data_IF_593669997077
#
_entry.id   IF_593669997077
#
_cell.length_a   1.000
_cell.length_b   1.000
_cell.length_c   1.000
_cell.angle_alpha   90.00
_cell.angle_beta   90.00
_cell.angle_gamma   90.00
#
_symmetry.space_group_name_H-M   'P 1'
#
loop_
_entity.id
_entity.type
_entity.pdbx_description
1 polymer ?
#
# COMPACT_ATOMS: atom_id res chain seq x y z
N UNK A 1 -27.80 4.14 12.14
CA UNK A 1 -29.66 4.50 11.74
C UNK A 1 -29.35 4.16 10.13
N UNK A 2 -28.65 3.43 9.21
CA UNK A 2 -28.92 3.54 8.07
C UNK A 2 -28.99 1.75 7.75
N UNK A 3 -29.20 1.33 8.41
CA UNK A 3 -29.62 -0.26 8.24
C UNK A 3 -30.94 -0.98 8.13
N UNK A 4 -31.60 0.00 8.80
CA UNK A 4 -33.37 0.10 8.86
C UNK A 4 -34.21 0.13 7.64
N UNK A 5 -34.09 0.87 6.70
CA UNK A 5 -34.59 1.56 5.77
C UNK A 5 -34.73 0.35 5.00
N UNK A 6 -33.92 -0.16 4.71
CA UNK A 6 -34.12 -1.92 3.62
C UNK A 6 -34.69 -2.64 4.20
N UNK A 7 -34.97 -3.04 4.95
CA UNK A 7 -35.81 -4.46 5.75
C UNK A 7 -36.99 -4.27 5.78
N UNK A 8 -37.83 -2.58 5.42
CA UNK A 8 -39.26 -2.82 5.09
C UNK A 8 -39.60 -2.11 3.77
N UNK A 9 -38.35 -2.58 2.93
CA UNK A 9 -38.76 -2.45 1.49
C UNK A 9 -39.45 -3.52 0.96
N UNK A 10 -40.42 -3.86 0.33
CA UNK A 10 -41.20 -4.66 -0.46
C UNK A 10 -40.66 -5.44 -1.60
N UNK A 11 -40.68 -6.65 -1.58
CA UNK A 11 -39.36 -7.57 -2.79
C UNK A 11 -39.48 -7.20 -4.19
N UNK A 12 -41.42 -6.91 -4.70
CA UNK A 12 -41.34 -5.68 -5.51
C UNK A 12 -40.53 -4.65 -5.83
N UNK A 13 -40.23 -3.99 -4.52
CA UNK A 13 -39.75 -2.69 -5.03
C UNK A 13 -38.08 -2.66 -5.09
N UNK A 14 -38.04 -3.82 -4.45
CA UNK A 14 -36.24 -4.24 -4.31
C UNK A 14 -35.78 -5.16 -5.74
N UNK A 15 -36.97 -5.30 -6.24
CA UNK A 15 -36.72 -5.90 -8.06
C UNK A 15 -36.77 -4.61 -8.80
N UNK A 16 -37.36 -3.73 -8.54
CA UNK A 16 -37.39 -2.42 -9.52
C UNK A 16 -35.85 -1.74 -8.83
N UNK A 17 -35.80 -1.52 -8.27
CA UNK A 17 -34.16 -1.00 -7.16
C UNK A 17 -32.80 -1.64 -8.19
N UNK A 18 -32.84 -2.92 -8.20
CA UNK A 18 -31.97 -3.37 -9.06
C UNK A 18 -31.85 -3.51 -10.48
N UNK A 19 -33.02 -3.63 -10.73
CA UNK A 19 -32.97 -2.91 -12.33
C UNK A 19 -32.74 -1.80 -12.56
N UNK A 20 -32.84 -0.45 -11.28
CA UNK A 20 -32.12 0.67 -11.90
C UNK A 20 -30.78 0.70 -11.38
N UNK A 21 -30.00 -0.29 -10.37
CA UNK A 21 -29.22 -0.34 -10.04
C UNK A 21 -27.94 -1.02 -11.91
N UNK A 22 -28.69 -1.50 -12.63
CA UNK A 22 -28.07 -1.82 -13.64
C UNK A 22 -27.81 -0.82 -14.65
N UNK A 23 -28.52 0.41 -14.78
CA UNK A 23 -28.88 1.36 -15.36
C UNK A 23 -27.32 2.33 -14.99
N UNK A 24 -27.75 2.15 -13.52
CA UNK A 24 -26.75 3.57 -12.38
C UNK A 24 -24.62 2.75 -12.72
N UNK A 25 -25.04 1.37 -12.91
CA UNK A 25 -23.68 0.64 -13.48
C UNK A 25 -22.86 1.72 -14.71
N UNK A 26 -23.74 2.58 -15.49
CA UNK A 26 -23.15 3.00 -16.74
C UNK A 26 -22.39 4.51 -16.04
N UNK A 27 -23.18 5.33 -14.88
CA UNK A 27 -22.60 6.05 -13.72
C UNK A 27 -21.56 5.68 -12.96
N UNK A 28 -19.78 6.13 -13.94
CA UNK A 28 -18.55 5.39 -13.02
C UNK A 28 -18.25 6.41 -11.69
N UNK A 29 -19.11 8.03 -11.59
CA UNK A 29 -18.70 8.44 -10.10
C UNK A 29 -19.16 7.99 -9.02
N UNK A 30 -19.89 6.79 -9.08
CA UNK A 30 -20.48 6.20 -7.85
C UNK A 30 -20.97 4.69 -7.37
N UNK A 31 -19.89 4.13 -8.23
CA UNK A 31 -19.50 2.56 -8.14
C UNK A 31 -19.79 1.75 -7.11
N UNK A 32 -19.14 2.71 -5.90
CA UNK A 32 -19.24 2.19 -4.98
C UNK A 32 -21.05 2.07 -3.91
N UNK A 33 -21.19 3.31 -4.23
CA UNK A 33 -22.63 3.24 -3.57
C UNK A 33 -23.63 2.21 -4.20
N UNK A 34 -23.57 1.98 -5.55
CA UNK A 34 -24.26 1.03 -6.20
C UNK A 34 -23.74 -0.46 -5.80
N UNK A 35 -22.71 -0.33 -5.37
CA UNK A 35 -22.44 -2.08 -4.82
C UNK A 35 -22.61 -2.14 -3.78
N UNK A 36 -22.38 -1.57 -2.85
CA UNK A 36 -23.01 -1.46 -1.21
C UNK A 36 -24.90 -1.79 -1.68
N UNK A 37 -25.23 -0.63 -2.35
CA UNK A 37 -26.75 -1.15 -2.71
C UNK A 37 -27.21 -2.86 -2.98
N UNK A 38 -26.39 -2.98 -3.65
CA UNK A 38 -26.71 -4.09 -4.64
C UNK A 38 -26.64 -5.37 -3.77
N UNK A 39 -25.53 -5.16 -2.79
CA UNK A 39 -24.55 -6.28 -1.81
C UNK A 39 -25.64 -6.31 -1.06
N UNK A 40 -26.19 -5.38 -0.33
CA UNK A 40 -27.28 -4.88 0.75
C UNK A 40 -28.83 -5.76 0.42
N UNK A 41 -29.20 -5.01 -0.64
CA UNK A 41 -30.68 -5.48 -1.72
C UNK A 41 -30.24 -7.29 -1.30
N UNK A 42 -29.40 -8.07 -2.13
CA UNK A 42 -28.84 -9.32 -2.42
C UNK A 42 -28.88 -10.33 -0.51
N UNK A 43 -28.21 -9.78 0.54
CA UNK A 43 -28.04 -10.28 1.70
C UNK A 43 -29.37 -10.15 1.71
N UNK A 44 -30.02 -9.19 2.19
CA UNK A 44 -31.90 -8.52 2.74
C UNK A 44 -32.92 -10.12 1.94
N UNK A 45 -32.50 -9.87 0.49
CA UNK A 45 -33.61 -10.68 0.06
C UNK A 45 -33.38 -11.92 -0.36
N UNK A 46 -31.88 -12.71 0.21
CA UNK A 46 -31.44 -14.29 -0.37
C UNK A 46 -32.55 -14.87 -0.41
N UNK A 47 -33.17 -15.19 0.94
CA UNK A 47 -34.38 -16.53 0.47
C UNK A 47 -35.36 -16.30 -0.29
N UNK A 48 -36.11 -14.75 -0.46
CA UNK A 48 -36.89 -14.49 -1.50
C UNK A 48 -36.27 -15.07 -3.07
N UNK A 49 -35.04 -14.63 -3.55
CA UNK A 49 -34.44 -14.70 -4.46
C UNK A 49 -34.36 -16.14 -4.55
N UNK A 50 -34.05 -17.10 -3.79
CA UNK A 50 -33.48 -18.65 -3.71
C UNK A 50 -34.93 -19.03 -4.56
N UNK A 51 -36.21 -18.73 -3.88
CA UNK A 51 -37.38 -19.39 -4.05
C UNK A 51 -38.19 -18.92 -5.33
N UNK A 52 -37.89 -17.65 -5.83
CA UNK A 52 -37.92 -17.51 -7.18
C UNK A 52 -37.53 -17.60 -8.35
N UNK A 53 -37.75 -18.73 -9.02
CA UNK A 53 -36.88 -18.72 -10.28
C UNK A 53 -36.37 -17.76 -10.99
N UNK A 54 -37.37 -17.02 -11.56
CA UNK A 54 -37.77 -15.40 -12.20
C UNK A 54 -36.65 -14.56 -12.24
N UNK A 55 -36.44 -14.66 -11.11
CA UNK A 55 -35.39 -13.61 -10.59
C UNK A 55 -33.78 -13.74 -10.86
N UNK A 56 -33.34 -14.97 -10.71
CA UNK A 56 -32.43 -15.27 -11.64
C UNK A 56 -31.28 -15.11 -12.31
N UNK A 57 -32.07 -14.53 -13.55
CA UNK A 57 -31.72 -14.55 -15.25
C UNK A 57 -31.29 -12.48 -14.20
N UNK A 58 -31.77 -12.19 -14.41
CA UNK A 58 -31.73 -10.61 -13.38
C UNK A 58 -31.06 -10.44 -12.91
N UNK A 59 -30.60 -11.36 -11.94
CA UNK A 59 -29.56 -11.34 -10.81
C UNK A 59 -28.12 -11.82 -11.49
N UNK A 60 -28.06 -12.74 -12.42
CA UNK A 60 -26.93 -13.42 -13.00
C UNK A 60 -26.58 -11.95 -14.26
N UNK A 61 -27.26 -11.53 -15.29
CA UNK A 61 -26.96 -10.38 -16.02
C UNK A 61 -26.59 -9.27 -14.48
N UNK A 62 -27.07 -8.97 -13.89
CA UNK A 62 -26.54 -8.00 -12.83
C UNK A 62 -25.28 -7.66 -12.43
N UNK A 63 -25.52 -9.42 -11.98
CA UNK A 63 -23.64 -9.32 -11.00
C UNK A 63 -22.47 -9.69 -12.49
N UNK A 64 -23.08 -10.11 -13.45
CA UNK A 64 -21.73 -9.81 -14.60
C UNK A 64 -21.46 -8.44 -14.40
N UNK A 65 -22.24 -7.13 -15.11
CA UNK A 65 -21.93 -6.17 -15.02
C UNK A 65 -21.29 -5.69 -14.23
N UNK A 66 -21.54 -5.79 -12.78
CA UNK A 66 -21.14 -5.40 -11.21
C UNK A 66 -19.56 -5.86 -11.63
N UNK A 67 -19.71 -7.43 -11.57
CA UNK A 67 -17.98 -8.06 -11.42
C UNK A 67 -17.18 -7.23 -12.34
N UNK A 68 -17.25 -6.87 -13.60
CA UNK A 68 -16.63 -6.39 -14.89
C UNK A 68 -16.27 -5.07 -14.17
N UNK A 69 -17.07 -3.86 -14.06
CA UNK A 69 -17.10 -2.81 -13.19
C UNK A 69 -15.69 -2.96 -12.15
N UNK A 70 -16.04 -3.52 -11.08
CA UNK A 70 -15.30 -3.47 -9.75
C UNK A 70 -14.27 -4.17 -10.03
N UNK A 71 -13.62 -5.74 -10.98
CA UNK A 71 -12.93 -6.28 -11.70
C UNK A 71 -11.66 -4.55 -12.74
N UNK A 72 -12.15 -3.83 -13.35
CA UNK A 72 -11.87 -2.78 -13.83
C UNK A 72 -11.37 -1.70 -12.67
N UNK A 73 -11.76 -1.39 -11.69
CA UNK A 73 -11.67 -0.67 -10.59
C UNK A 73 -10.22 -1.22 -10.19
N UNK A 74 -10.22 -2.26 -9.64
CA UNK A 74 -9.73 -2.81 -9.40
C UNK A 74 -8.05 -3.32 -9.65
N UNK A 75 -8.70 -3.59 -10.95
CA UNK A 75 -7.16 -3.54 -11.97
C UNK A 75 -6.53 -1.54 -12.24
N UNK A 76 -6.66 -1.10 -12.53
CA UNK A 76 -6.65 0.80 -11.82
C UNK A 76 -5.75 0.97 -10.86
N UNK A 77 -6.79 0.96 -9.67
CA UNK A 77 -6.50 1.03 -8.49
C UNK A 77 -5.26 0.44 -8.15
N UNK A 78 -4.62 -1.33 -8.62
CA UNK A 78 -3.72 -2.06 -8.57
C UNK A 78 -2.99 -1.64 -8.94
N UNK A 79 -2.76 -1.27 -10.63
CA UNK A 79 -1.67 -0.65 -11.40
C UNK A 79 -1.06 0.91 -10.87
N UNK A 80 -1.93 1.54 -10.22
CA UNK A 80 -1.58 2.99 -9.60
C UNK A 80 -0.62 2.57 -8.28
N UNK A 81 -1.49 1.55 -7.69
CA UNK A 81 -0.88 1.32 -6.43
C UNK A 81 0.52 0.83 -6.51
N UNK A 82 0.94 -0.22 -7.73
CA UNK A 82 2.24 -0.96 -7.80
C UNK A 82 2.92 0.09 -8.45
N UNK A 83 2.97 1.29 -9.16
CA UNK A 83 3.71 2.12 -9.85
C UNK A 83 3.73 3.12 -8.56
N UNK A 84 2.85 3.51 -7.45
CA UNK A 84 3.49 4.28 -6.39
C UNK A 84 4.49 4.00 -5.38
N UNK A 85 4.41 2.53 -5.07
CA UNK A 85 5.40 1.41 -4.71
C UNK A 85 6.43 1.49 -5.16
N UNK A 86 6.66 1.35 -6.60
CA UNK A 86 7.73 1.36 -7.41
C UNK A 86 8.75 2.60 -6.71
N UNK A 87 7.89 3.87 -7.23
CA UNK A 87 8.18 5.28 -6.80
C UNK A 87 8.46 5.64 -5.57
N UNK A 88 7.94 5.05 -4.43
CA UNK A 88 8.47 5.49 -3.33
C UNK A 88 9.59 4.00 -3.04
N UNK A 89 9.85 3.00 -3.64
CA UNK A 89 11.40 2.50 -3.74
C UNK A 89 11.78 3.36 -3.95
N UNK A 90 12.07 3.83 -5.09
CA UNK A 90 13.23 4.65 -5.94
C UNK A 90 13.48 5.70 -5.45
N UNK A 91 12.56 6.44 -4.03
CA UNK A 91 12.91 7.62 -3.39
C UNK A 91 13.16 6.93 -2.18
N UNK A 92 12.67 5.77 -1.45
CA UNK A 92 13.86 5.83 -0.70
C UNK A 92 15.48 5.12 -0.65
N UNK A 93 15.88 4.75 -1.93
CA UNK A 93 16.92 4.08 -1.94
C UNK A 93 17.63 5.66 -2.57
N UNK A 94 16.89 6.79 -3.46
CA UNK A 94 17.62 7.92 -3.92
C UNK A 94 17.86 8.63 -2.56
N UNK A 95 17.46 8.53 -1.49
CA UNK A 95 17.77 9.45 -0.12
C UNK A 95 18.63 8.76 0.86
N UNK A 96 18.37 7.20 0.67
CA UNK A 96 19.88 6.69 1.38
C UNK A 96 20.84 6.99 0.50
N UNK A 97 21.31 6.98 -0.72
CA UNK A 97 22.18 7.22 -1.41
C UNK A 97 23.21 7.98 -1.30
N UNK A 98 22.20 9.34 -1.23
CA UNK A 98 22.68 10.86 -0.55
C UNK A 98 23.50 10.93 0.80
N UNK A 99 23.23 10.22 1.58
CA UNK A 99 23.68 10.10 2.87
C UNK A 99 24.93 8.61 3.14
N UNK A 100 24.61 7.98 2.51
CA UNK A 100 25.23 6.76 2.00
C UNK A 100 26.99 7.02 2.04
N UNK A 101 26.93 7.85 0.43
CA UNK A 101 28.16 8.46 0.62
C UNK A 101 28.66 9.74 1.39
N UNK A 102 28.21 10.05 1.96
CA UNK A 102 28.61 10.94 3.59
C UNK A 102 28.86 10.22 4.27
N UNK A 103 28.15 8.68 4.70
CA UNK A 103 28.72 8.59 5.89
C UNK A 103 29.68 8.15 6.10
N UNK A 104 29.85 7.25 4.46
CA UNK A 104 31.18 6.39 4.25
C UNK A 104 32.18 7.26 4.29
N UNK A 105 32.40 8.59 3.66
CA UNK A 105 33.47 9.52 3.33
C UNK A 105 33.88 9.72 5.18
N UNK A 106 32.57 10.09 6.30
CA UNK A 106 32.63 10.11 7.68
C UNK A 106 33.51 9.30 7.84
N UNK A 107 33.11 7.90 8.12
CA UNK A 107 33.82 6.67 8.41
C UNK A 107 35.31 6.57 8.27
N UNK A 108 35.14 7.10 6.31
CA UNK A 108 37.26 6.61 6.21
C UNK A 108 37.92 8.20 6.93
N UNK A 109 37.57 9.26 6.95
CA UNK A 109 38.03 10.35 7.49
C UNK A 109 37.98 9.84 9.21
N UNK A 110 37.38 9.33 10.01
CA UNK A 110 37.37 9.06 11.66
C UNK A 110 38.51 7.92 11.86
N UNK A 111 38.30 6.91 10.32
CA UNK A 111 39.32 5.66 10.49
C UNK A 111 41.25 6.20 10.13
N UNK A 112 41.08 7.36 9.05
CA UNK A 112 42.44 7.82 9.02
C UNK A 112 42.89 8.21 10.08
N UNK A 113 42.20 9.57 11.09
CA UNK A 113 42.75 10.19 11.62
C UNK A 113 43.12 9.08 13.18
N UNK A 114 42.13 7.92 13.28
CA UNK A 114 42.77 7.72 14.17
C UNK A 114 44.23 6.58 13.91
N UNK A 115 44.53 6.19 12.54
CA UNK A 115 45.36 5.89 12.55
C UNK A 115 46.62 6.58 12.63
N UNK A 116 46.69 8.16 12.47
CA UNK A 116 47.99 8.57 12.32
C UNK A 116 47.85 9.47 13.83
N UNK A 117 46.64 9.34 14.70
CA UNK A 117 47.22 9.17 15.85
C UNK A 117 47.89 8.37 16.85
N UNK A 118 47.22 6.69 16.49
CA UNK A 118 48.54 5.79 16.66
C UNK A 118 49.74 5.87 16.40
N UNK A 119 50.20 6.48 14.77
CA UNK A 119 51.79 6.30 14.25
C UNK A 119 52.19 7.63 15.62
N UNK A 120 51.57 8.65 15.57
CA UNK A 120 52.13 9.71 16.46
C UNK A 120 52.49 9.14 17.84
N UNK A 121 51.70 8.47 18.61
CA UNK A 121 51.85 7.86 19.99
C UNK A 121 53.37 6.87 20.26
N UNK A 122 53.45 5.66 19.04
CA UNK A 122 54.40 4.86 18.53
C UNK A 122 55.59 5.61 18.30
N UNK A 123 56.02 6.60 17.70
CA UNK A 123 56.55 7.24 17.56
C UNK A 123 57.10 8.81 18.70
N UNK A 124 56.39 8.42 19.33
CA UNK A 124 56.41 9.15 20.66
C UNK A 124 57.30 8.24 22.02
N UNK A 125 57.03 7.05 21.86
CA UNK A 125 56.80 5.89 23.00
C UNK A 125 58.62 5.77 22.24
N UNK A 126 59.07 5.28 20.63
CA UNK A 126 60.16 4.92 20.28
C UNK A 126 61.22 6.38 20.61
N UNK A 127 60.91 7.35 20.53
CA UNK A 127 61.70 8.38 20.99
C UNK A 127 61.74 8.25 22.45
N UNK A 128 60.78 8.53 23.76
CA UNK A 128 61.04 8.01 25.08
C UNK A 128 61.88 6.87 25.32
N UNK A 129 61.83 5.73 24.72
CA UNK A 129 62.80 4.30 24.61
C UNK A 129 64.25 4.40 24.44
N UNK A 130 64.54 5.22 23.33
CA UNK A 130 65.71 5.52 22.57
C UNK A 130 66.48 6.40 23.54
N UNK A 131 65.78 7.23 24.47
CA UNK A 131 66.35 8.56 25.31
C UNK A 131 66.69 7.64 26.34
N UNK A 132 65.84 7.14 27.40
CA UNK A 132 66.27 6.08 28.40
C UNK A 132 67.78 5.20 28.04
N UNK A 133 67.57 4.67 27.10
CA UNK A 133 68.86 3.74 26.73
C UNK A 133 70.18 4.31 26.47
N UNK A 134 70.07 5.92 26.00
CA UNK A 134 71.22 6.75 26.35
C UNK A 134 71.53 7.56 27.57
N UNK A 135 71.15 7.60 28.55
CA UNK A 135 71.13 7.87 29.96
C UNK A 135 72.09 7.21 30.79
N UNK A 136 72.04 5.56 30.45
CA UNK A 136 72.62 4.62 31.27
C UNK A 136 74.07 4.21 31.23
N UNK A 137 74.79 4.95 30.20
CA UNK A 137 76.35 4.60 30.00
C UNK A 137 77.22 6.23 30.40
#
# INVERSE_FOLDING_TARGET
MSHFFVQALPFSDALKLLSYLKQWTSYSDKIELVCRIGTLLLQTHYNQLLSMPAARPVLTASSDIFYERVKGWKDIFGFNLAAMDHIQQMMASRSDALFHDARFKLLEIRAQQSKRLEERSDMGEVKRKKKQRTTTT
#
